data_IF_802863038051
#
_entry.id   IF_802863038051
#
_cell.length_a   1.000
_cell.length_b   1.000
_cell.length_c   1.000
_cell.angle_alpha   90.00
_cell.angle_beta   90.00
_cell.angle_gamma   90.00
#
_symmetry.space_group_name_H-M   'P 1'
#
loop_
_entity.id
_entity.type
_entity.pdbx_description
1 polymer ?
#
# COMPACT_ATOMS: atom_id res chain seq x y z
N UNK A 1 -5.99 -16.32 13.60
CA UNK A 1 -5.75 -15.90 13.90
C UNK A 1 -6.67 -14.86 13.35
N UNK A 2 -6.71 -13.31 14.11
CA UNK A 2 -7.85 -12.62 13.56
C UNK A 2 -8.17 -11.94 12.29
N UNK A 3 -6.62 -12.07 11.73
CA UNK A 3 -6.27 -11.70 10.18
C UNK A 3 -5.82 -12.44 9.20
N UNK A 4 -5.67 -13.85 9.45
CA UNK A 4 -5.14 -14.70 8.52
C UNK A 4 -5.67 -14.78 6.96
N UNK A 5 -6.52 -14.23 6.86
CA UNK A 5 -6.48 -13.75 5.25
C UNK A 5 -5.34 -12.87 4.48
N UNK A 6 -4.95 -11.73 5.25
CA UNK A 6 -3.32 -11.38 4.94
C UNK A 6 -2.65 -12.35 4.06
N UNK A 7 -2.47 -13.24 4.85
CA UNK A 7 -1.11 -14.46 4.28
C UNK A 7 -1.76 -15.46 3.70
N UNK A 8 -2.97 -15.60 3.16
CA UNK A 8 -3.36 -16.50 2.87
C UNK A 8 -3.91 -17.13 1.14
N UNK A 9 -2.90 -15.78 0.73
CA UNK A 9 -2.50 -15.80 -1.04
C UNK A 9 -1.48 -14.87 -1.20
N UNK A 10 -1.19 -15.00 -2.40
CA UNK A 10 -0.19 -14.25 -2.80
C UNK A 10 -0.40 -12.53 -3.27
N UNK A 11 0.18 -11.96 -2.60
CA UNK A 11 -0.48 -10.21 -3.18
C UNK A 11 0.14 -9.69 -4.12
N UNK A 12 -0.77 -9.35 -5.62
CA UNK A 12 -0.23 -8.42 -6.22
C UNK A 12 0.33 -7.19 -6.11
N UNK A 13 1.47 -6.92 -6.42
CA UNK A 13 2.00 -5.34 -6.38
C UNK A 13 1.27 -4.81 -6.98
N UNK A 14 0.32 -3.38 -6.40
CA UNK A 14 -0.16 -2.34 -7.55
C UNK A 14 -0.85 -3.09 -8.40
N UNK A 15 -1.60 -4.28 -8.22
CA UNK A 15 -2.58 -5.31 -9.26
C UNK A 15 -1.64 -6.08 -9.99
N UNK A 16 -2.15 -7.25 -10.84
CA UNK A 16 -1.33 -8.15 -11.55
C UNK A 16 -0.97 -7.47 -12.90
N UNK A 17 0.32 -6.13 -12.82
CA UNK A 17 0.47 -4.98 -13.76
C UNK A 17 1.07 -5.83 -14.81
N UNK A 18 1.25 -5.14 -16.18
CA UNK A 18 1.87 -5.76 -17.29
C UNK A 18 2.11 -5.17 -18.21
N UNK A 19 3.03 -4.24 -18.19
CA UNK A 19 3.24 -3.37 -19.36
C UNK A 19 3.11 -3.75 -20.82
N UNK A 20 4.02 -4.83 -20.86
CA UNK A 20 2.96 -5.39 -22.46
C UNK A 20 1.57 -5.98 -22.61
N UNK A 21 1.12 -5.68 -21.99
CA UNK A 21 -0.04 -6.44 -21.73
C UNK A 21 -1.16 -5.15 -22.20
N UNK A 22 -0.55 -4.34 -21.72
CA UNK A 22 -1.34 -2.97 -21.67
C UNK A 22 -1.95 -2.70 -19.96
N UNK A 23 -1.42 -3.47 -19.02
CA UNK A 23 -2.21 -3.31 -17.96
C UNK A 23 -1.09 -2.22 -17.12
N UNK A 24 -1.86 -1.67 -16.83
CA UNK A 24 -0.62 -0.41 -15.60
C UNK A 24 -0.86 -0.39 -14.39
N UNK A 25 0.03 -0.38 -13.62
CA UNK A 25 0.39 -0.28 -12.20
C UNK A 25 -0.94 0.19 -11.87
N UNK A 26 -1.66 -0.33 -10.61
CA UNK A 26 -2.59 0.37 -9.93
C UNK A 26 -3.62 1.03 -11.11
N UNK A 27 -3.90 0.08 -12.15
CA UNK A 27 -5.37 0.22 -13.01
C UNK A 27 -6.69 -0.69 -12.79
N UNK A 28 -7.86 -0.37 -12.90
CA UNK A 28 -8.37 -1.64 -12.91
C UNK A 28 -8.78 -2.45 -13.57
N UNK A 29 -7.43 -2.40 -14.80
CA UNK A 29 -7.36 -3.92 -15.61
C UNK A 29 -6.25 -4.45 -14.96
N UNK A 30 -5.30 -3.43 -14.27
CA UNK A 30 -4.58 -4.78 -13.40
C UNK A 30 -4.94 -5.46 -11.95
N UNK A 31 -5.99 -4.92 -11.69
CA UNK A 31 -7.03 -5.55 -10.10
C UNK A 31 -7.49 -6.66 -11.13
N UNK A 32 -8.45 -6.72 -11.68
CA UNK A 32 -9.03 -7.63 -12.64
C UNK A 32 -8.09 -8.66 -12.94
N UNK A 33 -6.83 -8.49 -13.25
CA UNK A 33 -6.39 -9.58 -13.58
C UNK A 33 -5.62 -10.09 -12.67
N UNK A 34 -5.39 -9.60 -11.53
CA UNK A 34 -5.15 -9.84 -10.22
C UNK A 34 -6.00 -11.24 -9.40
N UNK A 35 -7.61 -10.59 -9.82
CA UNK A 35 -8.64 -11.32 -9.12
C UNK A 35 -8.60 -12.57 -9.90
N UNK A 36 -8.59 -12.36 -11.20
CA UNK A 36 -9.10 -13.58 -12.34
C UNK A 36 -7.81 -14.51 -11.92
N UNK A 37 -6.38 -14.10 -11.65
CA UNK A 37 -5.60 -15.27 -10.61
C UNK A 37 -5.90 -15.66 -9.40
N UNK A 38 -6.85 -15.10 -8.99
CA UNK A 38 -7.12 -15.60 -7.50
C UNK A 38 -6.01 -15.13 -6.42
N UNK A 39 -5.64 -13.60 -6.43
CA UNK A 39 -4.53 -13.00 -6.12
C UNK A 39 -5.03 -12.31 -5.18
N UNK A 40 -4.25 -11.51 -3.62
CA UNK A 40 -4.95 -10.49 -3.15
C UNK A 40 -4.55 -9.33 -4.29
N UNK A 41 -5.03 -8.08 -3.57
CA UNK A 41 -4.58 -7.13 -4.23
C UNK A 41 -3.69 -6.30 -3.44
N UNK A 42 -2.95 -5.27 -3.77
CA UNK A 42 -1.83 -4.26 -3.02
C UNK A 42 -2.00 -2.90 -4.15
N UNK A 43 -2.54 -2.41 -3.51
CA UNK A 43 -2.83 -0.74 -4.28
C UNK A 43 -2.22 0.24 -3.51
N UNK A 44 -1.67 1.12 -4.31
CA UNK A 44 -0.85 2.90 -3.42
C UNK A 44 -2.40 4.10 -3.45
N UNK A 45 -2.18 5.10 -2.96
CA UNK A 45 -3.28 5.88 -2.85
C UNK A 45 -2.20 7.63 -2.73
N UNK A 46 -3.12 8.09 -3.53
CA UNK A 46 -2.46 9.75 -3.20
C UNK A 46 -4.03 10.92 -3.19
N UNK A 47 -3.83 11.98 -2.29
CA UNK A 47 -4.84 12.84 -2.23
C UNK A 47 -4.90 13.83 -3.73
N UNK A 48 -5.77 14.05 -3.82
CA UNK A 48 -6.73 15.38 -4.91
C UNK A 48 -6.66 16.49 -3.87
N UNK A 49 -6.15 17.71 -5.04
CA UNK A 49 -6.88 19.03 -4.52
C UNK A 49 -7.69 19.18 -3.58
N UNK A 50 -8.76 18.56 -4.07
CA UNK A 50 -10.07 18.23 -3.30
C UNK A 50 -10.31 17.21 -2.24
N UNK A 51 -9.16 16.50 -1.97
CA UNK A 51 -9.25 15.84 -0.73
C UNK A 51 -9.77 14.62 -0.73
N UNK A 52 -9.95 14.22 -2.25
CA UNK A 52 -10.30 12.74 -2.63
C UNK A 52 -9.16 11.46 -2.67
N UNK A 53 -9.14 10.09 -2.35
CA UNK A 53 -8.08 9.23 -2.30
C UNK A 53 -8.33 9.05 -3.96
N UNK A 54 -6.96 9.20 -4.73
CA UNK A 54 -6.89 8.69 -6.47
C UNK A 54 -5.85 7.31 -6.09
N UNK A 55 -5.95 6.67 -6.74
CA UNK A 55 -5.93 5.26 -6.32
C UNK A 55 -4.14 5.11 -7.95
N UNK A 56 -2.94 5.90 -7.24
CA UNK A 56 -1.93 5.96 -8.00
C UNK A 56 -0.68 6.05 -6.88
N UNK A 57 0.63 5.75 -7.76
CA UNK A 57 2.00 5.45 -6.68
C UNK A 57 2.54 7.18 -6.57
N UNK A 58 2.93 7.28 -7.73
CA UNK A 58 3.80 8.48 -7.35
C UNK A 58 2.92 9.96 -7.14
N UNK A 59 3.90 11.31 -6.52
CA UNK A 59 3.73 12.43 -6.04
C UNK A 59 3.11 13.38 -7.28
N UNK A 60 3.79 12.60 -8.94
CA UNK A 60 3.69 13.39 -9.82
C UNK A 60 3.23 12.80 -11.17
N UNK A 61 2.58 13.02 -12.02
CA UNK A 61 1.86 12.14 -13.26
C UNK A 61 2.69 12.19 -14.33
N UNK A 62 4.07 12.45 -14.43
CA UNK A 62 5.02 12.39 -15.36
C UNK A 62 5.24 10.94 -15.77
N UNK A 63 5.32 9.52 -14.85
CA UNK A 63 5.75 8.67 -15.37
C UNK A 63 4.97 7.65 -16.18
N UNK A 64 3.84 7.97 -15.85
CA UNK A 64 2.42 6.92 -16.25
C UNK A 64 1.64 7.55 -16.92
N UNK A 65 1.84 8.96 -17.40
CA UNK A 65 0.97 9.46 -17.95
C UNK A 65 1.19 10.79 -18.85
N UNK A 66 0.69 11.47 -19.83
CA UNK A 66 0.99 12.06 -20.94
C UNK A 66 0.77 13.46 -20.10
N UNK A 67 0.18 13.71 -18.78
CA UNK A 67 -0.01 14.51 -17.87
C UNK A 67 1.40 15.27 -17.25
N UNK A 68 1.25 16.41 -16.46
CA UNK A 68 2.36 16.91 -15.60
C UNK A 68 2.03 16.81 -14.50
N UNK A 69 2.89 17.41 -13.98
CA UNK A 69 3.18 17.92 -12.34
C UNK A 69 2.52 17.44 -11.53
N UNK A 70 1.73 18.00 -10.16
CA UNK A 70 1.60 17.07 -8.94
C UNK A 70 0.17 16.56 -9.34
N UNK A 71 -0.04 14.82 -8.61
CA UNK A 71 -1.72 14.64 -8.40
C UNK A 71 -2.39 15.90 -7.46
N UNK A 72 -1.86 16.15 -6.05
CA UNK A 72 -2.79 16.98 -5.15
C UNK A 72 -2.55 18.16 -5.94
N UNK A 73 -2.82 18.69 -7.01
CA UNK A 73 -2.26 20.00 -7.43
C UNK A 73 -3.59 19.82 -8.35
N UNK A 74 -4.40 18.95 -8.86
CA UNK A 74 -5.67 18.59 -9.65
C UNK A 74 -6.83 17.86 -8.91
N UNK A 75 -8.18 18.44 -9.51
CA UNK A 75 -9.04 17.22 -8.67
C UNK A 75 -9.53 16.30 -8.88
N UNK A 76 -10.11 15.30 -8.22
CA UNK A 76 -10.45 14.38 -8.17
C UNK A 76 -11.36 13.87 -9.32
N UNK A 77 -11.87 14.70 -9.77
CA UNK A 77 -12.93 14.64 -10.87
C UNK A 77 -11.51 15.06 -12.51
N UNK A 78 -10.90 15.64 -11.97
CA UNK A 78 -9.29 16.03 -13.14
C UNK A 78 -8.69 14.75 -13.33
N UNK A 79 -8.29 14.29 -12.06
CA UNK A 79 -7.39 13.34 -12.60
C UNK A 79 -7.99 11.69 -12.96
N UNK A 80 -9.18 11.89 -12.66
CA UNK A 80 -9.89 10.42 -13.02
C UNK A 80 -9.83 10.17 -14.83
N UNK A 81 -10.18 11.46 -15.63
CA UNK A 81 -10.05 11.86 -17.00
C UNK A 81 -8.58 11.48 -17.26
N UNK A 82 -7.45 11.33 -16.92
CA UNK A 82 -6.12 11.49 -17.06
C UNK A 82 -6.11 10.02 -17.23
N UNK A 83 -5.46 9.69 -18.81
CA UNK A 83 -5.58 8.19 -19.05
C UNK A 83 -4.41 7.89 -18.94
N UNK A 84 -3.71 6.41 -18.65
CA UNK A 84 -2.30 6.13 -18.25
C UNK A 84 -2.47 5.51 -19.66
N UNK A 85 -0.81 5.97 -19.56
CA UNK A 85 0.21 5.85 -21.00
C UNK A 85 0.35 4.33 -21.80
N UNK A 86 -0.25 4.08 -22.47
CA UNK A 86 0.00 2.88 -23.25
C UNK A 86 -1.24 1.43 -22.99
N UNK A 87 -2.32 1.79 -21.99
CA UNK A 87 -3.38 1.64 -21.85
C UNK A 87 -4.51 2.20 -22.06
N UNK A 88 -5.71 1.32 -22.05
CA UNK A 88 -7.07 1.69 -22.05
C UNK A 88 -8.04 2.47 -20.81
N UNK A 89 -6.71 2.51 -19.45
CA UNK A 89 -7.07 2.72 -18.17
C UNK A 89 -6.98 4.19 -18.18
N UNK A 90 -7.54 4.69 -16.93
CA UNK A 90 -7.42 5.89 -16.27
C UNK A 90 -7.06 6.04 -14.89
N UNK A 91 -6.64 7.08 -14.75
CA UNK A 91 -6.53 7.16 -13.18
C UNK A 91 -7.79 6.89 -12.31
N UNK A 92 -7.61 5.84 -11.38
CA UNK A 92 -8.95 5.82 -10.82
C UNK A 92 -8.97 6.17 -9.32
N UNK A 93 -10.38 6.82 -9.13
CA UNK A 93 -10.67 6.86 -7.77
C UNK A 93 -11.02 6.14 -6.46
N UNK A 94 -10.12 5.88 -5.44
CA UNK A 94 -10.73 4.72 -4.31
C UNK A 94 -11.64 4.06 -4.63
N UNK A 95 -13.30 5.02 -4.06
CA UNK A 95 -14.37 4.35 -4.34
C UNK A 95 -14.84 3.54 -5.19
N UNK A 96 -14.14 3.88 -6.29
CA UNK A 96 -14.72 3.17 -8.23
C UNK A 96 -14.03 2.01 -8.09
N UNK A 97 -12.63 2.47 -7.54
CA UNK A 97 -11.69 0.69 -7.61
C UNK A 97 -12.01 -0.28 -6.79
N UNK A 98 -12.58 -0.10 -5.88
CA UNK A 98 -13.31 -1.23 -4.28
C UNK A 98 -14.58 -1.13 -4.90
N UNK A 99 -15.32 -0.41 -5.15
CA UNK A 99 -16.45 -1.02 -6.05
C UNK A 99 -16.39 -1.55 -6.40
N UNK A 100 -15.52 -1.97 -8.19
CA UNK A 100 -15.11 -3.32 -9.44
C UNK A 100 -14.88 -3.88 -8.46
N UNK A 101 -13.90 -4.04 -7.33
CA UNK A 101 -13.27 -5.23 -7.08
C UNK A 101 -14.62 -6.03 -5.93
N UNK A 102 -15.65 -5.11 -5.60
CA UNK A 102 -16.85 -5.35 -4.94
C UNK A 102 -16.32 -6.51 -3.65
N UNK A 103 -15.56 -7.07 -3.13
CA UNK A 103 -15.08 -7.86 -2.12
C UNK A 103 -14.20 -9.01 -2.20
N UNK A 104 -14.20 -9.07 -3.61
CA UNK A 104 -13.99 -10.85 -4.76
C UNK A 104 -12.76 -11.03 -3.92
N UNK A 105 -11.60 -10.49 -3.54
CA UNK A 105 -10.18 -10.23 -2.33
C UNK A 105 -10.36 -9.47 -1.85
N UNK A 106 -9.07 -9.72 -1.18
CA UNK A 106 -8.29 -9.15 -0.25
C UNK A 106 -7.69 -8.21 -0.58
N UNK A 107 -8.01 -6.87 -0.26
CA UNK A 107 -6.92 -5.26 -0.52
C UNK A 107 -5.86 -4.92 0.67
N UNK A 108 -5.42 -4.69 0.41
CA UNK A 108 -4.02 -4.14 1.31
C UNK A 108 -3.88 -2.74 0.35
N UNK A 109 -4.54 -1.67 0.92
CA UNK A 109 -3.82 -0.30 0.23
C UNK A 109 -3.16 0.60 1.34
N UNK A 110 -2.01 1.18 0.12
CA UNK A 110 -0.86 1.60 1.23
C UNK A 110 -1.82 3.63 0.44
N UNK A 111 -1.25 4.27 2.06
CA UNK A 111 -1.87 5.28 2.20
C UNK A 111 -0.03 6.39 2.24
N UNK A 112 -0.01 6.90 0.78
CA UNK A 112 1.27 7.76 0.80
C UNK A 112 1.17 9.01 1.73
N UNK A 113 2.61 9.80 1.96
CA UNK A 113 2.91 10.91 2.62
C UNK A 113 3.93 11.24 1.97
N UNK A 114 3.65 12.51 2.57
CA UNK A 114 5.07 13.30 1.84
C UNK A 114 5.23 13.85 3.53
N UNK A 115 5.30 12.61 4.48
CA UNK A 115 5.92 12.94 6.10
C UNK A 115 5.78 14.89 6.63
N UNK A 116 4.88 14.99 6.06
CA UNK A 116 4.92 16.84 6.48
C UNK A 116 3.59 17.18 7.56
N UNK A 117 2.74 15.47 8.03
CA UNK A 117 1.88 15.95 9.06
C UNK A 117 0.49 16.01 8.01
N UNK A 118 0.30 16.03 7.16
CA UNK A 118 -1.00 16.11 6.73
C UNK A 118 -1.57 14.91 6.50
N UNK A 119 -2.68 14.76 7.18
CA UNK A 119 -3.61 13.39 7.47
C UNK A 119 -4.84 13.33 7.11
N UNK A 120 -5.08 14.53 5.79
CA UNK A 120 -6.31 14.54 5.04
C UNK A 120 -6.34 13.50 4.31
N UNK A 121 -5.21 12.55 3.53
CA UNK A 121 -5.47 11.10 2.84
C UNK A 121 -5.90 9.96 3.71
N UNK A 122 -5.24 10.11 4.99
CA UNK A 122 -5.25 9.11 6.08
C UNK A 122 -6.77 9.39 6.59
N UNK A 123 -7.82 10.07 6.95
CA UNK A 123 -8.68 10.26 7.11
C UNK A 123 -9.77 9.93 6.11
N UNK A 124 -9.34 10.37 4.65
CA UNK A 124 -10.45 10.23 3.37
C UNK A 124 -10.48 8.27 2.99
N UNK A 125 -9.01 8.04 3.21
CA UNK A 125 -9.01 7.02 3.11
C UNK A 125 -9.72 5.71 4.01
N UNK A 126 -9.44 6.39 5.40
CA UNK A 126 -10.18 5.79 6.53
C UNK A 126 -12.17 5.71 6.15
N UNK A 127 -12.60 6.81 5.75
CA UNK A 127 -13.86 6.86 5.71
C UNK A 127 -14.32 6.34 3.96
N UNK A 128 -13.67 5.92 3.15
CA UNK A 128 -13.70 4.95 2.57
C UNK A 128 -14.01 3.35 2.75
N UNK A 129 -12.77 3.24 3.48
CA UNK A 129 -12.44 1.94 4.33
C UNK A 129 -13.91 1.12 5.49
N UNK A 130 -14.42 2.67 5.79
CA UNK A 130 -15.74 1.79 6.72
C UNK A 130 -16.98 1.70 5.84
N UNK A 131 -17.25 2.16 4.87
CA UNK A 131 -18.04 1.89 4.06
C UNK A 131 -17.89 0.56 3.47
N UNK A 132 -16.65 -0.11 3.40
CA UNK A 132 -16.43 -1.27 2.34
C UNK A 132 -17.04 -2.28 2.94
N UNK A 133 -17.69 -3.64 2.03
CA UNK A 133 -17.88 -4.71 2.88
C UNK A 133 -16.90 -6.25 2.59
N UNK A 134 -15.87 -5.49 2.00
CA UNK A 134 -14.67 -6.86 1.59
C UNK A 134 -13.37 -6.57 2.70
N UNK A 135 -12.86 -7.38 2.84
CA UNK A 135 -11.49 -7.87 3.32
C UNK A 135 -10.25 -6.85 2.72
N UNK A 136 -10.46 -5.35 3.59
CA UNK A 136 -9.31 -4.31 3.61
C UNK A 136 -8.57 -3.93 4.71
N UNK A 137 -7.20 -3.94 4.48
CA UNK A 137 -5.86 -3.11 5.01
C UNK A 137 -5.35 -1.86 4.73
N UNK A 138 -5.27 -1.33 5.57
CA UNK A 138 -4.65 0.14 5.76
C UNK A 138 -3.08 0.02 5.84
N UNK A 139 -2.21 0.49 5.03
CA UNK A 139 -0.79 0.85 5.41
C UNK A 139 0.07 2.11 5.25
N UNK A 140 1.12 2.08 5.77
CA UNK A 140 1.77 3.14 5.05
C UNK A 140 3.50 3.10 5.75
N UNK A 141 4.21 3.88 5.03
CA UNK A 141 5.50 4.07 5.68
C UNK A 141 4.90 5.14 6.80
N UNK A 142 4.46 6.12 7.02
CA UNK A 142 4.32 7.36 7.79
C UNK A 142 4.24 6.43 9.08
N UNK A 143 4.83 6.50 10.15
CA UNK A 143 4.13 6.32 11.32
C UNK A 143 2.74 7.43 11.82
N UNK A 144 3.52 8.92 11.46
CA UNK A 144 2.23 9.43 11.99
C UNK A 144 1.31 9.19 11.42
N UNK A 145 0.84 8.91 10.05
CA UNK A 145 -0.56 8.15 10.09
C UNK A 145 -0.86 7.05 10.49
N UNK A 146 -0.36 5.97 10.30
CA UNK A 146 0.11 5.07 11.35
C UNK A 146 -1.10 5.05 13.06
N UNK A 147 -0.16 6.05 13.11
CA UNK A 147 -0.84 6.79 14.90
C UNK A 147 -1.98 7.53 14.50
N UNK A 148 -1.92 8.15 13.78
CA UNK A 148 -4.09 9.04 13.23
C UNK A 148 -4.48 7.68 13.10
N UNK A 149 -4.77 7.05 12.32
CA UNK A 149 -5.42 5.64 11.87
C UNK A 149 -5.69 4.57 13.58
N UNK A 150 -4.81 4.44 14.57
CA UNK A 150 -4.81 3.98 15.62
C UNK A 150 -6.02 4.29 16.32
N UNK A 151 -4.99 6.06 16.45
CA UNK A 151 -6.00 6.57 17.78
C UNK A 151 -7.72 7.03 17.19
N UNK A 152 -7.67 7.63 16.07
CA UNK A 152 -8.75 7.37 15.18
C UNK A 152 -9.83 6.60 14.90
N UNK A 153 -9.49 5.40 14.98
CA UNK A 153 -9.84 4.40 14.68
C UNK A 153 -11.31 3.70 14.45
N UNK A 154 -11.94 4.08 15.73
CA UNK A 154 -13.03 3.77 16.12
C UNK A 154 -14.04 4.74 15.94
N UNK A 155 -13.26 6.05 15.98
CA UNK A 155 -14.29 6.84 15.66
C UNK A 155 -14.30 7.29 14.31
N UNK A 156 -13.19 6.85 12.77
CA UNK A 156 -13.57 6.44 11.94
C UNK A 156 -14.52 5.23 11.15
N UNK A 157 -14.84 4.62 12.15
CA UNK A 157 -15.36 2.85 12.11
C UNK A 157 -15.00 1.91 11.58
N UNK A 158 -13.80 2.16 11.47
CA UNK A 158 -12.20 1.19 11.18
C UNK A 158 -11.83 0.17 12.07
N UNK A 159 -12.35 0.24 13.38
CA UNK A 159 -11.85 -0.21 14.71
C UNK A 159 -11.79 -1.92 14.14
N UNK A 160 -12.16 -2.39 12.85
CA UNK A 160 -11.84 -4.10 12.85
C UNK A 160 -11.03 -3.66 11.37
N UNK A 161 -10.31 -2.90 10.92
CA UNK A 161 -9.48 -2.55 9.64
C UNK A 161 -8.12 -3.11 9.71
N UNK A 162 -7.23 -4.07 9.47
CA UNK A 162 -5.77 -4.22 10.01
C UNK A 162 -4.95 -2.99 9.78
N UNK A 163 -4.44 -2.51 10.26
CA UNK A 163 -3.29 -1.59 10.45
C UNK A 163 -1.96 -1.74 10.01
N UNK A 164 -1.28 -1.49 8.99
CA UNK A 164 0.08 -2.40 9.06
C UNK A 164 1.10 -1.16 8.88
N UNK A 165 2.35 -1.33 9.05
CA UNK A 165 3.41 -0.38 9.10
C UNK A 165 4.66 -0.92 7.73
N UNK A 166 4.74 -0.20 6.91
CA UNK A 166 5.59 -0.24 5.85
C UNK A 166 6.92 0.05 6.52
N UNK A 167 7.89 -0.88 5.95
CA UNK A 167 9.50 -0.69 6.82
C UNK A 167 10.12 -1.51 5.84
N UNK A 168 11.93 -0.84 6.41
CA UNK A 168 13.21 -0.98 5.90
C UNK A 168 14.05 -1.06 6.11
N UNK A 169 14.93 -1.63 6.53
CA UNK A 169 16.39 -1.58 7.26
C UNK A 169 16.88 -0.56 7.26
N UNK A 170 16.84 0.45 6.55
CA UNK A 170 17.71 1.92 6.29
C UNK A 170 16.67 3.09 5.66
N UNK A 171 16.22 4.05 6.23
CA UNK A 171 16.46 5.24 5.40
C UNK A 171 16.67 5.62 4.75
N UNK A 172 18.39 5.75 4.65
CA UNK A 172 19.19 6.54 4.42
C UNK A 172 19.14 6.54 2.57
N UNK A 173 18.93 5.75 1.80
CA UNK A 173 18.62 5.48 0.28
C UNK A 173 18.53 6.82 -0.43
N UNK A 174 18.58 6.67 -1.12
CA UNK A 174 17.32 7.76 -2.25
C UNK A 174 15.88 7.69 -2.58
N UNK A 175 15.54 8.79 -2.62
CA UNK A 175 13.54 8.39 -1.87
C UNK A 175 13.13 8.67 -0.75
N UNK A 176 14.43 8.94 0.23
CA UNK A 176 14.19 9.76 1.21
C UNK A 176 14.47 11.28 2.24
N UNK A 177 14.83 11.55 1.37
CA UNK A 177 15.64 12.88 1.05
C UNK A 177 14.38 14.13 1.95
N UNK A 178 13.15 13.88 1.50
CA UNK A 178 12.69 14.50 2.73
C UNK A 178 12.43 14.87 3.86
N UNK A 179 12.95 13.13 4.54
CA UNK A 179 13.10 12.95 5.85
C UNK A 179 14.23 13.60 6.71
N UNK A 180 14.17 14.15 7.68
CA UNK A 180 14.97 14.54 8.82
C UNK A 180 15.51 13.16 9.14
N UNK A 181 16.38 13.59 9.93
CA UNK A 181 17.45 12.71 10.52
C UNK A 181 16.49 12.12 11.60
N UNK A 182 16.08 12.85 12.63
CA UNK A 182 15.19 12.15 13.35
C UNK A 182 14.26 11.17 13.11
N UNK A 183 13.82 11.69 11.94
CA UNK A 183 12.60 10.75 11.11
C UNK A 183 13.06 9.62 10.96
N UNK A 184 14.04 9.67 10.03
CA UNK A 184 14.93 8.55 9.57
C UNK A 184 15.58 7.52 11.57
N UNK A 185 15.81 8.25 12.36
CA UNK A 185 16.09 7.57 13.04
C UNK A 185 15.01 6.23 13.69
N UNK A 186 13.63 7.23 13.91
CA UNK A 186 12.30 6.74 14.12
C UNK A 186 12.11 5.55 13.64
N UNK A 187 12.09 6.01 11.90
CA UNK A 187 11.77 4.67 11.32
C UNK A 187 12.39 3.67 11.47
N UNK A 188 13.99 4.05 11.33
CA UNK A 188 14.88 2.88 11.09
C UNK A 188 14.65 1.70 12.65
N UNK A 189 14.40 2.48 13.18
CA UNK A 189 14.78 1.81 15.08
C UNK A 189 13.15 1.80 15.56
N UNK A 190 11.85 1.85 14.77
CA UNK A 190 10.56 1.77 15.13
C UNK A 190 10.07 2.47 16.82
N UNK A 191 10.75 3.74 16.67
CA UNK A 191 11.17 4.28 18.39
C UNK A 191 9.33 4.02 18.45
N UNK A 192 8.17 4.11 17.28
CA UNK A 192 7.14 5.10 17.54
C UNK A 192 6.02 3.90 17.51
N UNK A 193 6.52 2.30 17.64
CA UNK A 193 5.85 0.95 17.73
C UNK A 193 4.58 1.27 18.92
N UNK A 194 4.63 1.69 19.91
CA UNK A 194 3.65 2.44 21.17
C UNK A 194 2.14 3.05 20.57
N UNK A 195 2.60 3.77 19.85
CA UNK A 195 1.57 4.79 18.88
C UNK A 195 0.83 4.39 17.27
N UNK A 196 1.68 3.73 16.88
CA UNK A 196 1.19 2.57 15.51
C UNK A 196 0.58 1.98 16.20
N UNK A 197 0.76 0.20 16.74
CA UNK A 197 1.10 -0.74 17.25
C UNK A 197 0.24 -1.10 16.11
N UNK A 198 1.12 -1.65 14.66
CA UNK A 198 0.60 -2.30 13.68
C UNK A 198 -0.01 -3.84 14.05
N UNK A 199 -1.21 -4.24 13.66
CA UNK A 199 -1.55 -5.73 13.31
C UNK A 199 -0.73 -6.43 12.45
N UNK A 200 0.01 -5.61 11.14
CA UNK A 200 0.83 -7.07 10.72
C UNK A 200 2.59 -5.78 10.15
N UNK A 201 3.32 -6.32 9.50
CA UNK A 201 4.08 -5.49 8.80
C UNK A 201 4.53 -5.97 7.56
N UNK A 202 4.82 -4.82 6.93
CA UNK A 202 5.16 -4.92 5.36
C UNK A 202 6.99 -5.00 5.35
N UNK A 203 7.37 -5.79 5.11
CA UNK A 203 8.62 -5.77 5.31
C UNK A 203 9.45 -5.47 3.79
N UNK A 204 10.53 -4.51 3.88
CA UNK A 204 11.63 -4.73 2.61
C UNK A 204 12.12 -6.35 2.38
N UNK A 205 12.00 -7.19 1.00
CA UNK A 205 12.27 -8.57 1.18
C UNK A 205 14.02 -8.33 1.36
N UNK A 206 14.48 -7.47 0.40
CA UNK A 206 16.01 -7.14 0.11
C UNK A 206 16.89 -7.43 1.41
N UNK A 207 15.89 -6.86 2.80
CA UNK A 207 16.90 -6.32 4.17
C UNK A 207 16.34 -7.85 5.25
N UNK A 208 15.70 -9.14 4.34
CA UNK A 208 15.08 -10.05 5.09
C UNK A 208 16.62 -11.04 5.20
N UNK A 209 17.15 -11.70 5.96
CA UNK A 209 16.29 -12.22 7.18
C UNK A 209 16.53 -10.70 8.09
N UNK A 210 15.93 -10.11 9.18
CA UNK A 210 15.66 -8.81 9.63
C UNK A 210 15.02 -9.30 11.42
N UNK A 211 16.12 -8.67 12.44
CA UNK A 211 15.79 -9.27 13.92
C UNK A 211 14.12 -9.09 14.24
N UNK A 212 14.09 -7.80 13.73
CA UNK A 212 12.50 -7.01 14.13
C UNK A 212 11.68 -7.87 13.44
N UNK A 213 11.91 -8.00 12.15
CA UNK A 213 11.09 -8.78 11.50
C UNK A 213 10.55 -10.66 11.62
N UNK A 214 11.64 -11.14 11.99
CA UNK A 214 11.69 -12.84 13.01
C UNK A 214 11.11 -12.28 14.16
N UNK A 215 11.21 -11.07 14.82
CA UNK A 215 11.21 -11.40 16.29
C UNK A 215 8.97 -11.10 16.17
N UNK A 216 8.55 -10.41 15.37
CA UNK A 216 7.55 -10.26 15.14
C UNK A 216 6.81 -11.16 14.67
N UNK A 217 7.06 -12.08 13.34
CA UNK A 217 6.58 -13.36 13.06
C UNK A 217 6.66 -14.10 14.06
N UNK A 218 7.49 -14.46 15.36
CA UNK A 218 7.51 -15.40 16.34
C UNK A 218 6.26 -14.82 17.22
N UNK A 219 6.01 -14.01 17.19
CA UNK A 219 5.38 -13.47 17.88
C UNK A 219 3.74 -13.43 17.48
N UNK A 220 3.55 -14.09 16.53
CA UNK A 220 2.07 -14.51 15.59
C UNK A 220 2.11 -13.50 14.52
N UNK A 221 2.80 -11.94 14.29
CA UNK A 221 1.70 -10.93 13.69
C UNK A 221 2.53 -11.18 12.27
N UNK A 222 1.53 -11.14 11.06
CA UNK A 222 2.19 -11.35 10.14
C UNK A 222 2.90 -10.57 9.90
N UNK A 223 4.29 -10.83 8.88
CA UNK A 223 5.32 -10.14 7.78
C UNK A 223 5.29 -10.35 6.37
N UNK A 224 4.38 -9.34 5.94
CA UNK A 224 4.43 -9.60 4.23
C UNK A 224 5.38 -9.02 3.35
N UNK A 225 6.50 -9.78 2.71
CA UNK A 225 7.60 -9.30 2.09
C UNK A 225 6.93 -8.58 0.78
N UNK A 226 8.27 -7.26 0.31
CA UNK A 226 7.95 -6.24 -0.64
C UNK A 226 9.51 -5.77 -0.93
N UNK A 227 9.25 -5.70 -2.39
CA UNK A 227 8.54 -6.19 -3.36
C UNK A 227 9.42 -7.67 -3.82
N UNK A 228 8.67 -8.39 -3.87
CA UNK A 228 9.34 -9.47 -4.52
C UNK A 228 9.43 -9.72 -6.26
N UNK A 229 10.35 -10.09 -6.79
CA UNK A 229 10.36 -10.27 -7.97
C UNK A 229 11.00 -11.12 -8.45
N UNK A 230 12.21 -11.92 -7.79
CA UNK A 230 12.97 -13.24 -8.50
C UNK A 230 13.12 -13.93 -7.74
N UNK A 231 13.31 -14.97 -8.04
CA UNK A 231 13.16 -16.30 -7.51
C UNK A 231 14.19 -16.37 -6.05
N UNK A 232 14.77 -15.64 -6.12
CA UNK A 232 16.34 -15.27 -4.87
C UNK A 232 14.82 -14.68 -3.79
N UNK A 233 13.96 -13.63 -4.29
CA UNK A 233 13.62 -13.07 -3.55
C UNK A 233 12.24 -14.43 -3.37
N UNK A 234 11.59 -14.82 -3.47
CA UNK A 234 10.36 -15.63 -3.22
C UNK A 234 10.82 -16.75 -2.59
N UNK A 235 12.51 -17.07 -2.58
CA UNK A 235 13.32 -18.43 -1.53
C UNK A 235 13.20 -17.34 -0.10
N UNK A 236 13.59 -15.92 -0.39
CA UNK A 236 13.53 -15.34 1.05
C UNK A 236 12.50 -14.92 1.57
N UNK A 237 11.22 -14.84 0.69
CA UNK A 237 10.16 -14.40 1.38
C UNK A 237 9.80 -15.42 1.94
N UNK A 238 9.48 -16.44 1.69
CA UNK A 238 9.08 -17.89 2.23
C UNK A 238 10.11 -18.37 3.10
N UNK A 239 10.87 -18.21 3.49
CA UNK A 239 11.93 -18.15 4.59
C UNK A 239 11.72 -17.55 5.99
N UNK A 240 11.62 -16.28 5.61
CA UNK A 240 11.50 -14.96 6.73
C UNK A 240 10.36 -14.12 6.47
N UNK A 241 9.27 -14.32 5.54
CA UNK A 241 8.13 -14.06 5.81
C UNK A 241 6.62 -14.86 6.08
N UNK A 242 5.40 -14.14 5.76
CA UNK A 242 4.27 -15.03 6.07
C UNK A 242 3.98 -15.19 4.82
N UNK A 243 3.66 -13.89 3.98
CA UNK A 243 3.33 -13.82 2.32
C UNK A 243 4.05 -13.01 1.79
N UNK A 244 4.31 -13.13 0.72
CA UNK A 244 4.72 -12.22 -0.86
C UNK A 244 3.87 -11.28 -1.30
N UNK A 245 4.24 -9.83 -1.24
CA UNK A 245 3.58 -8.35 -2.94
C UNK A 245 4.62 -9.02 -3.38
N UNK A 246 4.53 -9.42 -4.18
CA UNK A 246 4.93 -9.52 -5.49
C UNK A 246 4.70 -8.70 -7.00
N UNK A 247 5.35 -8.74 -7.62
CA UNK A 247 5.51 -7.97 -9.44
C UNK A 247 6.49 -8.99 -10.40
N UNK A 248 5.93 -8.52 -11.72
CA UNK A 248 7.11 -9.41 -12.75
C UNK A 248 6.78 -10.73 -12.86
N UNK A 249 5.90 -11.54 -12.27
CA UNK A 249 6.04 -12.94 -12.78
C UNK A 249 4.06 -13.41 -12.06
N UNK A 250 4.18 -14.80 -12.78
CA UNK A 250 2.75 -15.39 -12.19
C UNK A 250 3.05 -16.48 -10.87
N UNK A 251 2.64 -15.97 -9.40
CA UNK A 251 2.80 -17.07 -8.39
C UNK A 251 2.18 -18.21 -8.68
#
# INVERSE_FOLDING_TARGET
MMFDWLTNRPVAHRGLHDRAARRIENALSAARAALAHGYAIECDVQISSDGDAMVFHDDELDRLTDAKGRVDALSAAAIARIGLSGSDDSIPMLTDWLADIAGATPVICEIKSRFNGDLRLAARTAQIAAGYGGQLALKSFDPQVMAFLRREGASLGIGHVPLGLVAEASFAGSGWEMLSDTQRLSMTTLTHWNETRPDFLSWCVADLPHAIASLCRAQGMPVLAWTVRTPADVARADAFANQMIFEGFIA
#
